data_IF_386202746874
#
_entry.id   IF_386202746874
#
_cell.length_a   1.000
_cell.length_b   1.000
_cell.length_c   1.000
_cell.angle_alpha   90.00
_cell.angle_beta   90.00
_cell.angle_gamma   90.00
#
_symmetry.space_group_name_H-M   'P 1'
#
loop_
_entity.id
_entity.type
_entity.pdbx_description
1 polymer ?
#
# COMPACT_ATOMS: atom_id res chain seq x y z
N UNK A 1 -20.10 -1.22 -29.86
CA UNK A 1 -19.23 -0.07 -29.34
C UNK A 1 -18.37 -1.42 -28.17
N UNK A 2 -17.12 -2.02 -28.49
CA UNK A 2 -16.70 -2.83 -28.00
C UNK A 2 -15.94 -2.21 -26.71
N UNK A 3 -15.79 -2.36 -25.85
CA UNK A 3 -15.39 -1.91 -24.54
C UNK A 3 -14.35 -2.73 -24.20
N UNK A 4 -12.95 -1.91 -24.90
CA UNK A 4 -11.49 -2.44 -24.62
C UNK A 4 -11.42 -2.32 -23.31
N UNK A 5 -10.81 -3.18 -22.22
CA UNK A 5 -10.87 -4.10 -21.01
C UNK A 5 -9.74 -2.52 -20.88
N UNK A 6 -10.01 -1.47 -20.06
CA UNK A 6 -9.49 -0.08 -19.75
C UNK A 6 -8.13 -1.07 -19.04
N UNK A 7 -6.84 -1.54 -19.51
CA UNK A 7 -6.33 -1.41 -18.39
C UNK A 7 -5.73 -0.29 -17.56
N UNK A 8 -6.42 -0.65 -16.31
CA UNK A 8 -6.05 0.03 -15.23
C UNK A 8 -4.49 -0.36 -14.73
N UNK A 9 -3.47 0.59 -15.32
CA UNK A 9 -2.44 0.73 -14.81
C UNK A 9 -2.17 1.30 -13.52
N UNK A 10 -2.37 0.31 -12.41
CA UNK A 10 -2.60 0.48 -11.31
C UNK A 10 -0.79 0.79 -10.89
N UNK A 11 0.09 0.22 -11.15
CA UNK A 11 1.39 0.84 -10.66
C UNK A 11 1.93 2.09 -11.34
N UNK A 12 1.23 2.57 -12.35
CA UNK A 12 1.65 3.85 -12.50
C UNK A 12 0.43 4.99 -11.99
N UNK A 13 0.12 4.39 -11.01
CA UNK A 13 -0.81 5.64 -10.50
C UNK A 13 -0.14 5.65 -8.98
N UNK A 14 0.42 7.10 -8.52
CA UNK A 14 1.27 7.24 -7.95
C UNK A 14 1.05 7.34 -6.42
N UNK A 15 -0.26 6.72 -5.87
CA UNK A 15 -0.86 6.42 -4.56
C UNK A 15 -0.37 5.31 -3.97
N UNK A 16 -0.41 4.60 -5.14
CA UNK A 16 0.56 3.22 -4.19
C UNK A 16 1.96 3.50 -4.09
N UNK A 17 2.59 4.10 -5.22
CA UNK A 17 4.53 3.94 -5.09
C UNK A 17 4.62 4.96 -4.06
N UNK A 18 3.84 5.85 -3.67
CA UNK A 18 4.25 6.70 -2.35
C UNK A 18 3.92 6.23 -1.05
N UNK A 19 2.56 5.16 -0.85
CA UNK A 19 2.81 4.32 -0.05
C UNK A 19 3.86 2.99 -0.05
N UNK A 20 3.94 2.61 -0.99
CA UNK A 20 5.37 1.55 -0.75
C UNK A 20 6.39 2.44 -0.78
N UNK A 21 6.66 3.73 -1.42
CA UNK A 21 8.15 4.40 -0.71
C UNK A 21 8.10 4.62 0.84
N UNK A 22 7.07 5.55 1.42
CA UNK A 22 6.88 6.10 2.96
C UNK A 22 6.97 4.43 3.62
N UNK A 23 6.49 3.57 2.92
CA UNK A 23 7.05 2.06 3.89
C UNK A 23 8.44 1.74 4.18
N UNK A 24 8.69 1.34 3.01
CA UNK A 24 10.08 0.91 2.54
C UNK A 24 11.33 1.83 3.40
N UNK A 25 11.08 2.99 3.14
CA UNK A 25 12.19 4.12 3.58
C UNK A 25 11.66 4.49 5.43
N UNK A 26 10.71 3.84 5.88
CA UNK A 26 10.23 4.27 7.13
C UNK A 26 11.69 3.53 8.18
N UNK A 27 11.97 4.13 9.56
CA UNK A 27 13.25 3.09 10.11
C UNK A 27 13.01 2.21 10.61
N UNK A 28 11.48 2.15 11.18
CA UNK A 28 10.70 1.08 11.79
C UNK A 28 11.31 -0.23 10.78
N UNK A 29 10.92 0.11 9.37
CA UNK A 29 11.41 -1.26 8.11
C UNK A 29 13.02 -1.05 8.74
N UNK A 30 13.51 -0.13 8.12
CA UNK A 30 15.18 0.04 8.22
C UNK A 30 15.48 -1.07 9.57
N UNK A 31 15.39 -0.90 10.52
CA UNK A 31 15.69 -1.80 11.43
C UNK A 31 15.00 -3.85 11.30
N UNK A 32 13.67 -3.23 10.92
CA UNK A 32 13.41 -4.84 10.70
C UNK A 32 14.08 -5.68 9.67
N UNK A 33 14.23 -4.81 8.90
CA UNK A 33 15.53 -5.74 7.36
C UNK A 33 16.47 -5.64 7.81
N UNK A 34 17.09 -5.11 9.24
CA UNK A 34 18.57 -5.45 9.76
C UNK A 34 18.43 -6.87 10.61
N UNK A 35 17.47 -6.57 11.50
CA UNK A 35 17.03 -7.93 12.55
C UNK A 35 16.79 -9.26 12.39
N UNK A 36 15.30 -8.90 11.24
CA UNK A 36 14.72 -10.27 11.19
C UNK A 36 14.17 -10.15 9.42
N UNK A 37 15.03 -10.34 8.65
CA UNK A 37 14.71 -10.29 7.03
C UNK A 37 13.23 -10.73 6.70
N UNK A 38 12.76 -12.27 7.10
CA UNK A 38 11.82 -12.76 7.10
C UNK A 38 10.29 -12.42 7.44
N UNK A 39 10.80 -12.25 8.78
CA UNK A 39 9.57 -11.11 8.69
C UNK A 39 9.22 -9.41 8.41
N UNK A 40 9.87 -8.78 8.42
CA UNK A 40 10.31 -7.82 6.84
C UNK A 40 9.66 -7.81 5.90
N UNK A 41 9.93 -9.16 5.13
CA UNK A 41 9.57 -9.34 3.82
C UNK A 41 7.98 -9.89 3.81
N UNK A 42 7.72 -10.55 5.10
CA UNK A 42 6.46 -10.82 5.53
C UNK A 42 5.17 -9.60 5.56
N UNK A 43 5.69 -8.55 6.31
CA UNK A 43 5.07 -7.58 6.54
C UNK A 43 4.62 -6.69 5.30
N UNK A 44 6.01 -6.68 4.88
CA UNK A 44 5.92 -5.56 3.38
C UNK A 44 4.98 -6.51 2.48
N UNK A 45 4.85 -7.52 2.21
CA UNK A 45 3.78 -7.97 1.40
C UNK A 45 2.12 -8.24 2.03
N UNK A 46 2.23 -8.52 3.26
CA UNK A 46 0.73 -7.97 3.59
C UNK A 46 0.34 -6.97 3.11
N UNK A 47 1.34 -5.57 3.56
CA UNK A 47 0.97 -4.20 3.34
C UNK A 47 0.84 -4.06 2.03
N UNK A 48 2.08 -4.70 0.83
CA UNK A 48 1.61 -4.34 -0.33
C UNK A 48 0.55 -4.92 -1.12
N UNK A 49 -0.08 -5.91 -0.47
CA UNK A 49 -1.21 -6.59 -0.55
C UNK A 49 -2.43 -5.68 -0.97
N UNK A 50 -2.70 -5.46 0.95
CA UNK A 50 -3.49 -4.54 1.68
C UNK A 50 -3.84 -3.24 0.44
N UNK A 51 -2.62 -2.64 0.55
CA UNK A 51 -2.54 -0.94 -0.59
C UNK A 51 -3.46 -1.38 -1.93
N UNK A 52 -3.07 -2.83 -2.37
CA UNK A 52 -3.14 -3.21 -3.83
C UNK A 52 -4.81 -3.42 -4.11
N UNK A 53 -5.07 -4.11 -2.93
CA UNK A 53 -6.91 -5.06 -2.94
C UNK A 53 -7.55 -3.46 -2.76
N UNK A 54 -6.99 -2.04 -1.45
CA UNK A 54 -7.67 -0.89 -1.76
C UNK A 54 -7.63 0.01 -2.79
N UNK A 55 -6.76 0.04 -3.23
CA UNK A 55 -6.54 0.48 -4.61
C UNK A 55 -7.40 -0.21 -5.71
N UNK A 56 -7.43 -1.27 -5.52
CA UNK A 56 -8.28 -2.14 -6.77
C UNK A 56 -10.09 -1.51 -6.42
N UNK A 57 -10.48 -1.52 -4.87
CA UNK A 57 -11.67 -1.61 -4.73
C UNK A 57 -11.77 0.00 -5.16
N UNK A 58 -10.95 1.28 -4.95
CA UNK A 58 -11.30 2.70 -4.87
C UNK A 58 -11.45 2.89 -6.70
N UNK A 59 -10.62 2.48 -7.31
CA UNK A 59 -10.75 2.30 -8.57
C UNK A 59 -12.06 1.97 -9.32
N UNK A 60 -12.56 0.90 -8.83
CA UNK A 60 -14.06 0.33 -8.96
C UNK A 60 -14.90 1.41 -8.84
N UNK A 61 -15.12 1.30 -7.17
CA UNK A 61 -16.22 2.53 -6.43
C UNK A 61 -16.38 3.95 -6.95
N UNK A 62 -14.83 4.53 -7.43
CA UNK A 62 -15.13 6.00 -7.38
C UNK A 62 -14.67 6.11 -8.41
N UNK A 63 -13.50 6.11 -9.08
CA UNK A 63 -12.81 6.35 -10.30
C UNK A 63 -11.42 5.63 -10.89
N UNK A 64 -11.03 5.45 -12.40
CA UNK A 64 -10.23 5.44 -12.84
C UNK A 64 -8.96 6.74 -12.50
N UNK A 65 -9.80 7.72 -12.02
CA UNK A 65 -8.28 8.66 -11.66
C UNK A 65 -7.82 9.22 -10.58
N UNK A 66 -6.68 9.06 -10.26
CA UNK A 66 -6.13 8.89 -8.96
C UNK A 66 -6.59 10.01 -8.20
N UNK A 67 -6.47 11.27 -8.45
CA UNK A 67 -6.89 12.06 -7.88
C UNK A 67 -8.16 12.78 -7.08
N UNK A 68 -9.07 11.35 -7.51
CA UNK A 68 -10.77 11.44 -6.62
C UNK A 68 -10.26 10.71 -5.83
N UNK A 69 -9.46 9.66 -5.95
CA UNK A 69 -9.34 8.19 -4.53
C UNK A 69 -7.91 8.78 -3.71
N UNK A 70 -7.41 9.14 -4.42
CA UNK A 70 -5.89 9.23 -3.62
C UNK A 70 -6.00 9.53 -1.99
N UNK A 71 -7.07 10.85 -1.66
CA UNK A 71 -6.90 11.14 -0.09
C UNK A 71 -8.03 9.81 0.45
N UNK A 72 -8.63 9.10 -0.16
CA UNK A 72 -9.10 8.51 0.45
C UNK A 72 -8.47 7.39 0.67
N UNK A 73 -7.76 6.65 0.01
CA UNK A 73 -6.79 5.88 0.19
C UNK A 73 -5.41 6.15 0.81
N UNK A 74 -5.08 7.16 1.29
CA UNK A 74 -4.34 7.56 1.96
C UNK A 74 -5.15 7.51 3.65
N UNK A 75 -6.11 8.45 3.86
CA UNK A 75 -6.86 8.05 4.97
C UNK A 75 -6.79 5.81 5.40
N UNK A 76 -7.18 5.72 4.41
CA UNK A 76 -7.35 3.95 4.98
C UNK A 76 -6.32 3.20 5.12
N UNK A 77 -5.03 3.61 4.19
CA UNK A 77 -4.25 2.65 4.05
C UNK A 77 -2.87 3.21 4.86
N UNK A 78 -2.96 4.65 5.01
CA UNK A 78 -1.86 5.20 5.87
C UNK A 78 -2.07 4.55 7.81
N UNK A 79 -3.16 4.59 8.22
CA UNK A 79 -3.15 4.00 9.56
C UNK A 79 -3.02 2.74 9.60
N UNK A 80 -3.45 2.07 9.06
CA UNK A 80 -3.83 0.30 8.49
C UNK A 80 -2.42 -0.04 8.66
N UNK A 81 -1.34 0.77 8.05
CA UNK A 81 -0.08 0.27 7.25
C UNK A 81 0.80 0.60 8.52
N UNK A 82 0.81 1.71 9.67
CA UNK A 82 1.43 2.14 11.01
C UNK A 82 0.76 1.31 12.05
N UNK A 83 -0.86 0.69 12.05
CA UNK A 83 -1.19 -0.02 13.43
C UNK A 83 -0.24 -1.58 12.99
N UNK A 84 -0.01 -1.92 11.51
CA UNK A 84 0.81 -3.65 11.33
C UNK A 84 2.07 -3.20 11.46
N UNK A 85 2.76 -2.06 11.44
CA UNK A 85 4.16 -1.84 11.65
C UNK A 85 4.24 -1.60 13.14
N UNK A 86 3.49 -0.95 14.06
CA UNK A 86 3.70 -1.07 15.75
C UNK A 86 2.92 -2.36 16.10
N UNK A 87 2.29 -3.40 15.54
CA UNK A 87 2.23 -3.96 15.79
C UNK A 87 3.03 -5.75 15.95
N UNK A 88 3.91 -5.52 14.58
CA UNK A 88 4.98 -6.35 14.52
C UNK A 88 6.37 -5.70 15.37
N UNK A 89 6.39 -4.36 14.97
CA UNK A 89 7.61 -4.11 16.39
C UNK A 89 7.39 -3.95 17.74
N UNK A 90 5.83 -4.23 18.49
CA UNK A 90 6.20 -4.59 19.49
C UNK A 90 6.17 -6.33 19.88
N UNK A 91 5.63 -7.06 19.15
CA UNK A 91 5.99 -8.61 18.92
C UNK A 91 7.08 -9.49 19.04
N UNK A 92 7.78 -8.10 17.78
CA UNK A 92 9.48 -8.86 17.76
C UNK A 92 10.39 -8.46 18.57
#
# INVERSE_FOLDING_TARGET
>A
MTQSPKKYDLFSRGSFQTAAFLLLFSPLFTRLFQQNVWAYITVASIIILFNFITECILVKRISAVPKNYIAFFQTICLPVNILLLCFFYYVT
#
